data_IF_591398275698
#
_entry.id   IF_591398275698
#
_cell.length_a   1.000
_cell.length_b   1.000
_cell.length_c   1.000
_cell.angle_alpha   90.00
_cell.angle_beta   90.00
_cell.angle_gamma   90.00
#
_symmetry.space_group_name_H-M   'P 1'
#
loop_
_entity.id
_entity.type
_entity.pdbx_description
1 polymer ?
#
# COMPACT_ATOMS: atom_id res chain seq x y z
N UNK A 1 2.73 8.31 -11.78
CA UNK A 1 3.58 6.96 -12.20
C UNK A 1 2.61 5.97 -12.07
N UNK A 2 2.88 5.81 -13.91
CA UNK A 2 2.34 4.84 -14.05
C UNK A 2 2.81 3.59 -13.21
N UNK A 3 1.64 3.16 -12.69
CA UNK A 3 2.23 1.17 -12.12
C UNK A 3 2.12 0.89 -13.59
N UNK A 4 3.06 0.47 -14.07
CA UNK A 4 3.34 -0.33 -14.83
C UNK A 4 3.29 -2.27 -14.29
N UNK A 5 1.77 -2.18 -14.13
CA UNK A 5 1.38 -3.29 -14.07
C UNK A 5 1.74 -4.26 -15.56
N UNK A 6 3.12 -4.29 -15.05
CA UNK A 6 3.71 -5.40 -16.05
C UNK A 6 3.05 -6.77 -15.59
N UNK A 7 2.28 -7.65 -16.91
CA UNK A 7 2.03 -8.98 -16.45
C UNK A 7 3.57 -9.91 -15.89
N UNK A 8 4.70 -9.30 -15.08
CA UNK A 8 5.57 -9.61 -15.09
C UNK A 8 5.39 -10.17 -13.80
N UNK A 9 6.09 -12.14 -14.37
CA UNK A 9 6.31 -13.00 -13.26
C UNK A 9 7.15 -12.53 -12.41
N UNK A 10 7.14 -12.15 -10.79
CA UNK A 10 7.94 -11.62 -9.74
C UNK A 10 9.07 -12.64 -10.01
N UNK A 11 10.28 -12.38 -9.75
CA UNK A 11 11.82 -13.32 -9.92
C UNK A 11 11.62 -14.21 -8.66
N UNK A 12 10.84 -14.21 -7.80
CA UNK A 12 10.59 -15.11 -6.20
C UNK A 12 9.92 -16.72 -7.24
N UNK A 13 8.89 -15.99 -8.12
CA UNK A 13 8.14 -17.45 -8.96
C UNK A 13 8.66 -17.35 -10.34
N UNK A 14 9.86 -16.88 -10.87
CA UNK A 14 10.66 -17.21 -12.12
C UNK A 14 11.02 -19.08 -12.06
N UNK A 15 10.30 -19.58 -12.85
CA UNK A 15 11.22 -20.78 -13.27
C UNK A 15 12.79 -21.49 -13.22
N UNK A 16 13.01 -19.62 -12.99
CA UNK A 16 14.92 -20.39 -12.74
C UNK A 16 14.65 -19.97 -11.20
N UNK A 17 14.20 -19.65 -10.69
CA UNK A 17 14.36 -19.74 -9.05
C UNK A 17 14.09 -21.10 -8.26
N UNK A 18 15.69 -21.90 -8.23
CA UNK A 18 15.54 -22.65 -7.26
C UNK A 18 14.50 -23.30 -6.23
N UNK A 19 14.07 -22.23 -5.46
CA UNK A 19 13.09 -22.41 -3.87
C UNK A 19 11.90 -22.39 -5.15
N UNK A 20 11.45 -21.81 -5.98
CA UNK A 20 9.63 -21.77 -6.34
C UNK A 20 9.84 -22.98 -6.78
N UNK A 21 11.18 -23.70 -8.10
CA UNK A 21 11.01 -24.40 -9.02
C UNK A 21 11.30 -26.09 -8.26
N UNK A 22 11.91 -26.25 -7.09
CA UNK A 22 11.95 -27.36 -5.75
C UNK A 22 10.21 -27.09 -5.07
N UNK A 23 9.57 -26.40 -4.83
CA UNK A 23 8.29 -26.24 -4.20
C UNK A 23 7.29 -26.69 -5.22
N UNK A 24 7.49 -26.36 -6.57
CA UNK A 24 6.61 -26.99 -7.43
C UNK A 24 6.99 -28.35 -7.61
N UNK A 25 7.96 -28.59 -7.75
CA UNK A 25 8.08 -29.97 -8.33
C UNK A 25 8.11 -30.81 -7.31
N UNK A 26 7.74 -30.23 -5.71
CA UNK A 26 7.43 -31.42 -4.81
C UNK A 26 5.87 -31.24 -4.76
N UNK A 27 5.11 -30.65 -5.37
CA UNK A 27 3.74 -30.88 -5.59
C UNK A 27 3.57 -31.73 -6.75
N UNK A 28 4.02 -31.40 -7.54
CA UNK A 28 3.96 -32.16 -9.09
C UNK A 28 4.51 -33.80 -9.25
N UNK A 29 4.90 -34.17 -8.28
CA UNK A 29 5.59 -35.44 -7.77
C UNK A 29 4.25 -36.28 -7.19
N UNK A 30 3.46 -35.18 -6.37
CA UNK A 30 2.34 -35.78 -5.60
C UNK A 30 1.05 -36.03 -6.31
N UNK A 31 1.38 -35.23 -7.56
CA UNK A 31 -0.18 -34.53 -8.35
C UNK A 31 -0.11 -34.45 -9.86
N UNK A 32 0.17 -36.06 -10.56
CA UNK A 32 0.49 -35.73 -11.87
C UNK A 32 -0.21 -34.99 -12.62
N UNK A 33 -1.53 -34.64 -12.52
CA UNK A 33 -2.35 -33.46 -13.50
C UNK A 33 -1.85 -32.23 -13.34
N UNK A 34 -1.40 -31.75 -12.31
CA UNK A 34 -1.08 -30.50 -11.81
C UNK A 34 0.70 -29.96 -12.57
N UNK A 35 1.13 -28.70 -13.60
CA UNK A 35 1.97 -28.72 -13.72
C UNK A 35 2.50 -27.67 -13.15
N UNK A 36 4.20 -27.38 -13.29
CA UNK A 36 4.85 -26.69 -12.80
C UNK A 36 3.90 -24.73 -12.93
N UNK A 37 3.84 -24.58 -14.27
CA UNK A 37 2.88 -23.49 -14.96
C UNK A 37 1.59 -22.99 -14.04
N UNK A 38 1.35 -24.21 -13.78
CA UNK A 38 -0.26 -24.13 -13.19
C UNK A 38 -0.05 -23.57 -11.81
N UNK A 39 1.16 -23.88 -10.83
CA UNK A 39 1.24 -23.67 -9.35
C UNK A 39 1.79 -22.35 -9.74
N UNK A 40 2.60 -21.79 -10.52
CA UNK A 40 3.22 -20.03 -11.28
C UNK A 40 2.03 -19.32 -11.33
N UNK A 41 0.80 -19.69 -11.72
CA UNK A 41 -0.27 -18.98 -12.09
C UNK A 41 -0.98 -18.65 -10.88
N UNK A 42 -1.19 -19.73 -10.19
CA UNK A 42 -2.15 -19.57 -9.24
C UNK A 42 -1.08 -18.81 -7.52
N UNK A 43 -0.05 -18.85 -7.93
CA UNK A 43 1.22 -17.91 -6.56
C UNK A 43 1.40 -16.55 -7.21
N UNK A 44 1.35 -16.37 -8.90
CA UNK A 44 0.68 -14.93 -9.57
C UNK A 44 0.09 -14.67 -8.96
N UNK A 45 -1.39 -15.08 -8.97
CA UNK A 45 -2.96 -14.80 -8.78
C UNK A 45 -2.93 -14.21 -7.06
N UNK A 46 -1.99 -15.38 -6.27
CA UNK A 46 -1.69 -15.02 -4.62
C UNK A 46 -1.22 -13.63 -4.51
N UNK A 47 -0.36 -13.44 -5.20
CA UNK A 47 0.82 -12.79 -4.71
C UNK A 47 0.36 -10.92 -5.30
N UNK A 48 -0.57 -10.95 -6.22
CA UNK A 48 -1.05 -10.08 -6.99
C UNK A 48 -1.96 -9.39 -6.27
N UNK A 49 -3.32 -10.36 -5.54
CA UNK A 49 -3.99 -9.87 -4.41
C UNK A 49 -3.48 -9.13 -3.74
N UNK A 50 -2.22 -9.84 -2.83
CA UNK A 50 -1.78 -9.60 -1.25
C UNK A 50 -0.71 -8.22 -2.17
N UNK A 51 -0.53 -7.90 -2.61
CA UNK A 51 -0.03 -6.69 -3.25
C UNK A 51 -0.54 -5.83 -3.09
N UNK A 52 -1.93 -6.08 -3.91
CA UNK A 52 -2.53 -4.52 -4.22
C UNK A 52 -3.75 -4.43 -2.61
N UNK A 53 -3.65 -5.50 -1.57
CA UNK A 53 -4.51 -5.22 -0.66
C UNK A 53 -2.92 -4.74 0.08
N UNK A 54 -1.62 -4.90 0.29
CA UNK A 54 -0.72 -3.84 0.69
C UNK A 54 -0.70 -2.86 0.40
N UNK A 55 -0.70 -2.15 -1.00
CA UNK A 55 -0.77 -0.86 -1.46
C UNK A 55 -2.01 -0.21 -1.04
N UNK A 56 -3.23 -0.72 -0.68
CA UNK A 56 -4.30 -0.22 -0.69
C UNK A 56 -4.12 0.03 0.96
N UNK A 57 -3.34 -0.71 2.00
CA UNK A 57 -3.55 0.29 3.37
C UNK A 57 -2.72 1.07 3.21
N UNK A 58 -1.64 1.66 2.28
CA UNK A 58 -0.93 2.54 2.23
C UNK A 58 -2.20 3.75 2.20
N UNK A 59 -2.41 3.36 0.80
CA UNK A 59 -3.64 4.17 0.33
C UNK A 59 -4.70 5.04 1.55
N UNK A 60 -5.29 3.63 2.42
CA UNK A 60 -5.84 4.31 3.90
C UNK A 60 -5.36 5.21 4.78
N UNK A 61 -3.93 4.95 5.03
CA UNK A 61 -2.91 5.79 5.93
C UNK A 61 -3.35 7.26 5.54
N UNK A 62 -3.17 7.35 3.91
CA UNK A 62 -3.08 8.75 3.35
C UNK A 62 -4.36 9.57 2.94
N UNK A 63 -5.76 8.54 3.12
CA UNK A 63 -6.92 8.97 2.88
C UNK A 63 -6.89 9.78 4.37
N UNK A 64 -7.05 8.98 5.53
CA UNK A 64 -7.17 9.22 6.94
C UNK A 64 -6.30 10.43 7.05
N UNK A 65 -5.11 10.64 6.84
CA UNK A 65 -4.32 11.75 7.01
C UNK A 65 -4.76 12.61 6.34
N UNK A 66 -5.78 12.72 5.52
CA UNK A 66 -5.79 14.19 4.56
C UNK A 66 -7.59 14.34 5.03
N UNK A 67 -8.18 13.44 5.76
CA UNK A 67 -9.09 13.24 6.00
C UNK A 67 -9.19 13.33 7.70
N UNK A 68 -7.84 13.95 8.67
CA UNK A 68 -7.63 13.92 9.59
C UNK A 68 -8.11 13.18 10.71
N UNK A 69 -8.16 11.77 10.11
CA UNK A 69 -9.11 11.22 10.86
C UNK A 69 -7.84 9.85 11.30
N UNK A 70 -6.59 10.00 11.12
CA UNK A 70 -5.65 8.94 10.96
C UNK A 70 -5.21 8.76 12.33
N UNK A 71 -5.44 9.69 13.76
CA UNK A 71 -5.58 8.90 14.99
C UNK A 71 -6.88 9.97 15.84
N UNK A 72 -7.83 9.07 16.25
CA UNK A 72 -8.56 9.37 17.35
C UNK A 72 -7.86 9.76 18.76
N UNK A 73 -7.72 10.78 18.84
CA UNK A 73 -6.84 11.55 20.03
C UNK A 73 -8.21 12.31 21.13
N UNK A 74 -8.36 12.17 22.17
CA UNK A 74 -8.89 12.21 23.21
C UNK A 74 -8.72 13.82 23.75
N UNK A 75 -7.57 14.34 22.68
CA UNK A 75 -7.00 15.71 23.37
C UNK A 75 -8.40 16.64 23.52
N UNK A 76 -8.81 17.07 24.83
CA UNK A 76 -10.49 17.83 24.63
C UNK A 76 -9.28 19.21 24.72
N UNK A 77 -8.23 20.01 24.43
CA UNK A 77 -7.87 21.44 25.40
C UNK A 77 -7.89 22.48 23.91
N UNK A 78 -7.51 21.94 22.65
CA UNK A 78 -7.92 23.02 21.29
C UNK A 78 -8.26 22.33 20.18
N UNK A 79 -9.32 22.65 19.55
CA UNK A 79 -9.12 22.69 17.94
C UNK A 79 -8.34 23.10 17.11
N UNK A 80 -7.41 21.87 16.46
CA UNK A 80 -6.87 22.43 15.56
C UNK A 80 -7.02 21.22 14.33
N UNK A 81 -6.53 22.23 13.23
CA UNK A 81 -7.03 21.66 11.89
C UNK A 81 -5.81 20.29 11.68
N UNK A 82 -6.62 19.08 11.52
CA UNK A 82 -5.95 17.69 11.61
C UNK A 82 -5.71 17.52 10.04
N UNK A 83 -6.35 18.14 9.83
CA UNK A 83 -6.10 17.35 7.74
C UNK A 83 -4.41 17.59 7.53
N UNK A 84 -3.79 16.43 7.49
CA UNK A 84 -2.34 17.06 7.13
C UNK A 84 -2.27 16.41 5.56
N UNK A 85 -1.37 16.62 4.59
CA UNK A 85 -1.54 16.65 3.57
C UNK A 85 -0.29 16.30 2.96
N UNK A 86 0.23 14.13 3.31
CA UNK A 86 1.65 14.12 3.25
C UNK A 86 2.32 14.72 1.62
N UNK A 87 3.59 14.78 1.53
CA UNK A 87 4.52 15.41 0.21
C UNK A 87 4.07 14.35 -1.02
N UNK A 88 3.75 13.28 -0.62
CA UNK A 88 3.48 12.24 -1.41
C UNK A 88 2.26 12.35 -2.55
N UNK A 89 1.48 12.53 -1.58
CA UNK A 89 0.18 12.37 -2.03
C UNK A 89 -0.40 14.21 -2.85
N UNK A 90 0.61 15.12 -2.56
CA UNK A 90 0.34 15.96 -3.05
C UNK A 90 1.16 15.94 -3.98
N UNK A 91 2.41 15.79 -4.29
CA UNK A 91 3.08 15.14 -5.37
C UNK A 91 2.22 14.37 -6.74
N UNK A 92 1.64 13.49 -5.99
CA UNK A 92 0.66 12.39 -6.70
C UNK A 92 -0.65 12.91 -7.36
N UNK A 93 -1.36 14.15 -6.85
CA UNK A 93 -1.80 14.94 -6.95
C UNK A 93 -1.96 15.53 -8.21
N UNK A 94 -0.63 16.73 -8.20
CA UNK A 94 -0.25 17.52 -9.14
C UNK A 94 0.04 16.83 -9.97
N UNK A 95 0.77 15.79 -10.03
CA UNK A 95 1.40 14.43 -11.63
C UNK A 95 -0.07 14.62 -12.45
N UNK A 96 -1.34 13.86 -11.74
CA UNK A 96 -2.86 13.90 -12.03
C UNK A 96 -3.52 14.82 -13.11
N UNK A 97 -3.37 15.83 -12.52
CA UNK A 97 -4.01 17.25 -12.50
C UNK A 97 -3.21 17.80 -14.04
N UNK A 98 -2.07 17.74 -14.60
CA UNK A 98 -1.03 18.27 -15.30
C UNK A 98 -1.13 19.49 -14.88
N UNK A 99 -1.33 19.78 -14.01
CA UNK A 99 -1.24 21.46 -13.54
C UNK A 99 0.83 21.71 -13.48
N UNK A 100 1.21 22.11 -14.73
CA UNK A 100 2.46 23.13 -14.71
C UNK A 100 2.55 23.92 -13.73
N UNK A 101 2.92 23.32 -12.35
CA UNK A 101 3.32 24.37 -11.38
C UNK A 101 4.64 24.26 -10.96
N UNK A 102 5.60 24.69 -11.23
CA UNK A 102 7.07 24.50 -10.58
C UNK A 102 7.24 25.19 -9.30
N UNK A 103 6.29 24.78 -8.46
CA UNK A 103 6.51 24.75 -6.85
C UNK A 103 5.77 24.22 -5.90
N UNK A 104 7.15 23.27 -5.78
CA UNK A 104 6.94 22.33 -4.78
C UNK A 104 6.51 22.57 -3.00
N UNK A 105 5.59 23.46 -3.26
CA UNK A 105 4.60 23.84 -2.25
C UNK A 105 3.76 24.68 -2.51
N UNK A 106 2.76 24.16 -2.99
CA UNK A 106 1.67 24.63 -3.08
C UNK A 106 0.93 24.56 -2.44
N UNK A 107 0.07 24.94 -1.50
CA UNK A 107 -0.79 24.61 -0.77
C UNK A 107 -2.12 24.32 -1.43
N UNK A 108 -3.11 22.89 -1.19
CA UNK A 108 -3.73 22.54 -2.04
C UNK A 108 -5.10 23.47 -1.48
N UNK A 109 -6.35 23.98 -2.23
CA UNK A 109 -6.88 25.00 -1.99
C UNK A 109 -8.48 23.86 -1.38
N UNK A 110 -9.40 24.32 -0.87
CA UNK A 110 -10.42 24.03 -0.13
C UNK A 110 -11.17 23.00 -1.44
N UNK A 111 -11.30 23.44 -2.86
CA UNK A 111 -11.63 22.62 -3.33
C UNK A 111 -11.24 21.36 -4.45
N UNK A 112 -9.31 21.76 -4.01
CA UNK A 112 -8.98 20.87 -4.39
C UNK A 112 -8.84 19.78 -3.58
N UNK A 113 -8.89 19.90 -2.40
CA UNK A 113 -9.40 18.61 -1.53
C UNK A 113 -10.23 17.67 -1.51
N UNK A 114 -11.06 18.24 -1.85
CA UNK A 114 -12.73 17.45 -2.24
C UNK A 114 -12.78 16.62 -3.06
N UNK A 115 -11.65 17.32 -4.23
CA UNK A 115 -11.73 16.21 -5.51
C UNK A 115 -10.61 15.26 -5.09
N UNK A 116 -9.63 15.35 -4.38
CA UNK A 116 -8.31 14.84 -4.01
C UNK A 116 -8.85 13.50 -2.97
N UNK A 117 -9.61 13.75 -2.41
CA UNK A 117 -10.67 12.75 -1.29
C UNK A 117 -11.52 11.97 -2.12
N UNK A 118 -12.37 12.43 -3.35
CA UNK A 118 -12.58 11.80 -3.83
C UNK A 118 -12.17 10.79 -4.51
N UNK A 119 -10.97 11.41 -5.27
CA UNK A 119 -9.84 10.17 -6.32
C UNK A 119 -9.14 9.44 -5.25
N UNK A 120 -9.26 9.46 -3.98
CA UNK A 120 -8.33 8.37 -3.07
C UNK A 120 -9.37 7.51 -2.63
N UNK A 121 -10.47 8.20 -2.89
CA UNK A 121 -11.74 6.99 -2.59
C UNK A 121 -11.94 5.88 -3.87
N UNK A 122 -12.08 6.85 -4.69
CA UNK A 122 -12.57 6.32 -6.14
C UNK A 122 -11.07 5.14 -6.03
N UNK A 123 -9.94 5.23 -5.70
CA UNK A 123 -8.57 4.23 -6.10
C UNK A 123 -8.46 3.07 -4.80
N UNK A 124 -9.08 3.10 -4.09
CA UNK A 124 -9.38 2.30 -2.67
C UNK A 124 -10.60 1.35 -3.51
N UNK A 125 -11.86 2.03 -4.37
CA UNK A 125 -12.41 0.63 -4.87
C UNK A 125 -12.11 0.42 -6.19
N UNK A 126 -11.26 0.77 -6.63
CA UNK A 126 -10.44 -0.37 -8.35
C UNK A 126 -9.65 -1.23 -7.25
N UNK A 127 -8.99 -1.06 -6.12
CA UNK A 127 -8.37 -1.46 -5.92
C UNK A 127 -8.99 -2.61 -4.98
N UNK A 128 -10.20 -2.60 -4.27
CA UNK A 128 -11.19 -3.56 -4.10
C UNK A 128 -11.45 -4.74 -5.45
N UNK A 129 -11.84 -4.19 -6.06
CA UNK A 129 -12.26 -4.65 -7.49
C UNK A 129 -10.88 -5.74 -8.24
N UNK A 130 -9.82 -4.84 -7.93
CA UNK A 130 -8.50 -6.06 -8.39
C UNK A 130 -8.36 -6.98 -7.61
N UNK A 131 -8.50 -7.14 -6.34
CA UNK A 131 -7.98 -8.01 -5.08
C UNK A 131 -9.38 -9.28 -5.24
N UNK A 132 -10.42 -8.78 -5.43
CA UNK A 132 -11.69 -9.69 -5.92
C UNK A 132 -11.64 -10.19 -7.39
N UNK A 133 -10.90 -9.50 -8.45
CA UNK A 133 -10.34 -9.89 -9.26
C UNK A 133 -9.51 -11.42 -9.27
N UNK A 134 -8.49 -11.03 -8.95
CA UNK A 134 -7.26 -12.03 -8.28
C UNK A 134 -7.84 -13.09 -7.94
N UNK A 135 -8.87 -12.85 -7.01
CA UNK A 135 -8.91 -14.02 -6.26
C UNK A 135 -9.91 -14.77 -7.16
N UNK A 136 -10.92 -14.41 -7.53
CA UNK A 136 -11.94 -14.79 -8.77
C UNK A 136 -11.26 -15.95 -9.43
N UNK A 137 -9.80 -15.21 -10.01
CA UNK A 137 -9.01 -15.92 -11.32
C UNK A 137 -8.27 -17.32 -9.97
N UNK A 138 -7.84 -16.69 -8.91
CA UNK A 138 -7.45 -17.90 -8.36
C UNK A 138 -8.41 -19.18 -8.17
N UNK A 139 -9.52 -18.64 -7.99
CA UNK A 139 -10.21 -19.64 -7.48
C UNK A 139 -10.87 -20.59 -8.85
N UNK A 140 -11.05 -19.83 -10.14
CA UNK A 140 -11.51 -20.37 -11.11
C UNK A 140 -10.71 -21.24 -11.60
N UNK A 141 -9.38 -21.03 -11.53
CA UNK A 141 -8.18 -22.00 -11.87
C UNK A 141 -8.05 -22.97 -10.93
N UNK A 142 -8.00 -23.06 -9.69
CA UNK A 142 -8.30 -23.99 -8.52
C UNK A 142 -9.26 -25.03 -9.12
N UNK A 143 -10.23 -24.44 -8.93
CA UNK A 143 -11.58 -25.39 -9.21
C UNK A 143 -11.33 -26.48 -10.78
N UNK A 144 -10.52 -26.24 -11.58
CA UNK A 144 -10.80 -26.56 -13.19
C UNK A 144 -9.22 -27.89 -12.80
N UNK A 145 -8.38 -27.57 -11.79
CA UNK A 145 -7.33 -28.54 -11.40
C UNK A 145 -7.76 -29.73 -10.70
N UNK A 146 -7.90 -30.80 -11.28
CA UNK A 146 -7.94 -32.18 -10.53
C UNK A 146 -6.50 -32.34 -9.91
N UNK A 147 -7.01 -33.11 -8.26
CA UNK A 147 -6.36 -33.58 -7.65
C UNK A 147 -5.89 -32.12 -6.81
N UNK A 148 -5.94 -31.10 -7.23
CA UNK A 148 -5.93 -29.89 -5.90
C UNK A 148 -6.53 -30.41 -4.89
N UNK A 149 -5.41 -30.05 -3.71
CA UNK A 149 -5.88 -30.03 -2.60
C UNK A 149 -5.44 -29.13 -1.57
N UNK A 150 -6.28 -28.87 -0.17
CA UNK A 150 -5.92 -27.50 0.46
C UNK A 150 -4.56 -27.69 0.97
N UNK A 151 -3.55 -28.70 1.18
CA UNK A 151 -2.74 -29.07 1.48
C UNK A 151 -1.34 -28.49 0.12
N UNK A 152 -1.97 -28.63 -1.05
CA UNK A 152 -1.13 -27.65 -1.99
C UNK A 152 -1.47 -26.16 -2.27
N UNK A 153 -2.78 -25.69 -1.71
CA UNK A 153 -3.19 -24.55 -1.72
C UNK A 153 -1.90 -23.87 -0.67
N UNK A 154 -2.22 -24.94 0.68
CA UNK A 154 -1.46 -24.09 1.83
C UNK A 154 0.20 -24.18 1.38
N UNK A 155 0.68 -25.00 0.47
CA UNK A 155 2.60 -25.05 0.23
C UNK A 155 2.48 -23.85 -0.84
N UNK A 156 1.41 -23.17 -1.79
CA UNK A 156 1.66 -22.67 -2.44
C UNK A 156 1.09 -20.82 -1.78
N UNK A 157 0.40 -20.96 -0.57
CA UNK A 157 -0.18 -19.71 -0.32
C UNK A 157 1.52 -19.36 0.88
N UNK A 158 1.96 -20.50 1.68
CA UNK A 158 2.65 -20.22 2.60
C UNK A 158 4.27 -19.83 1.71
N UNK A 159 4.57 -20.56 0.06
CA UNK A 159 5.83 -19.67 0.34
C UNK A 159 5.62 -18.74 -0.67
N UNK A 160 4.40 -17.95 -0.90
CA UNK A 160 4.04 -16.78 -1.81
C UNK A 160 4.35 -15.79 -0.56
N UNK A 161 3.28 -16.05 0.50
CA UNK A 161 3.20 -15.26 1.82
C UNK A 161 5.07 -15.02 2.36
N UNK A 162 5.64 -16.14 2.40
CA UNK A 162 7.35 -15.75 2.61
C UNK A 162 8.38 -15.12 1.72
N UNK A 163 7.92 -15.63 0.68
CA UNK A 163 9.01 -15.08 -0.51
C UNK A 163 8.96 -13.80 -1.28
N UNK A 164 7.69 -13.67 -1.47
CA UNK A 164 6.79 -12.35 -1.80
C UNK A 164 6.21 -11.40 -0.99
N UNK A 165 5.10 -11.78 -0.47
CA UNK A 165 4.40 -10.62 0.69
C UNK A 165 4.97 -10.03 1.65
N UNK A 166 5.70 -10.91 2.44
CA UNK A 166 6.47 -10.53 3.58
C UNK A 166 7.40 -9.53 3.32
N UNK A 167 8.17 -9.82 1.99
CA UNK A 167 9.42 -8.41 2.52
C UNK A 167 8.10 -7.19 1.36
N UNK A 168 7.68 -7.19 0.70
CA UNK A 168 6.69 -6.41 0.01
C UNK A 168 6.36 -5.61 1.25
N UNK A 169 5.53 -6.48 2.53
CA UNK A 169 4.88 -6.07 3.58
C UNK A 169 5.37 -5.49 3.89
N UNK A 170 6.91 -5.66 4.48
CA UNK A 170 7.59 -4.50 5.65
C UNK A 170 8.36 -3.30 4.82
N UNK A 171 7.93 -3.58 3.32
CA UNK A 171 8.52 -2.14 3.07
C UNK A 171 7.59 -0.92 3.29
N UNK A 172 6.06 -1.67 3.13
CA UNK A 172 5.20 -0.37 3.03
C UNK A 172 4.53 -0.15 4.78
N UNK A 173 4.66 -1.08 5.14
CA UNK A 173 4.42 -1.20 6.77
C UNK A 173 5.71 0.21 7.30
N UNK A 174 6.90 0.29 6.86
CA UNK A 174 7.84 1.47 6.88
C UNK A 174 7.26 2.32 6.30
N UNK A 175 6.58 2.59 5.41
CA UNK A 175 5.92 3.68 4.26
C UNK A 175 4.51 4.17 4.92
N UNK A 176 3.91 3.41 5.94
CA UNK A 176 2.91 3.84 6.42
C UNK A 176 3.50 4.19 8.25
N UNK A 177 4.40 3.70 8.74
CA UNK A 177 5.16 4.65 9.84
C UNK A 177 5.29 5.87 9.54
N UNK A 178 5.84 6.03 8.19
CA UNK A 178 6.59 7.39 7.71
C UNK A 178 5.84 8.91 7.94
N UNK A 179 4.07 8.01 6.95
CA UNK A 179 2.86 8.98 6.94
C UNK A 179 2.54 9.25 8.36
N UNK A 180 2.46 8.29 9.46
CA UNK A 180 1.93 8.70 10.46
C UNK A 180 2.76 9.57 11.79
N UNK A 181 4.49 9.53 11.47
CA UNK A 181 5.57 10.29 11.98
C UNK A 181 5.10 11.73 11.28
N UNK A 182 5.02 11.59 10.14
CA UNK A 182 4.50 13.44 9.48
C UNK A 182 3.28 13.83 9.89
N UNK A 183 2.14 12.97 9.85
CA UNK A 183 1.46 13.41 10.45
C UNK A 183 1.09 13.69 11.94
N UNK A 184 2.09 13.23 13.07
CA UNK A 184 2.07 13.58 14.08
C UNK A 184 2.81 15.12 14.81
N UNK A 185 4.03 14.78 14.12
CA UNK A 185 4.77 16.19 14.03
C UNK A 185 4.48 17.18 13.38
N UNK A 186 3.43 17.20 12.17
CA UNK A 186 2.64 18.48 11.56
C UNK A 186 1.65 18.90 12.71
N UNK A 187 1.04 17.77 13.37
CA UNK A 187 -0.13 18.12 14.30
C UNK A 187 0.25 18.88 15.49
N UNK A 188 1.44 18.35 16.31
CA UNK A 188 2.40 19.17 17.26
C UNK A 188 2.70 20.61 16.65
N UNK A 189 3.31 20.80 15.68
CA UNK A 189 4.02 21.74 15.21
C UNK A 189 2.44 22.76 14.89
N UNK A 190 1.63 22.16 14.18
CA UNK A 190 0.67 23.40 14.52
C UNK A 190 -0.14 23.80 15.86
N UNK A 191 -0.37 23.02 17.05
CA UNK A 191 -0.96 23.04 17.91
C UNK A 191 0.46 24.15 18.97
N UNK A 192 1.50 23.57 19.00
CA UNK A 192 2.30 24.87 19.34
C UNK A 192 2.98 26.09 18.70
N UNK A 193 1.81 26.11 17.26
CA UNK A 193 2.23 27.52 16.44
C UNK A 193 0.85 28.05 17.17
N UNK A 194 -0.20 27.55 17.36
CA UNK A 194 -1.44 28.41 18.08
C UNK A 194 -1.33 28.65 19.28
N UNK A 195 -0.40 28.35 20.31
CA UNK A 195 0.23 29.08 21.45
C UNK A 195 0.56 30.28 21.40
N UNK A 196 1.06 30.53 19.81
CA UNK A 196 1.67 31.99 19.70
C UNK A 196 3.26 32.02 20.82
N UNK A 197 4.03 31.10 20.01
CA UNK A 197 5.24 31.42 20.98
C UNK A 197 6.65 32.09 20.53
N UNK A 198 6.95 32.91 21.68
CA UNK A 198 8.02 34.24 21.21
C UNK A 198 9.06 33.32 20.92
N UNK A 199 9.81 34.49 20.35
CA UNK A 199 10.97 33.88 19.73
C UNK A 199 11.93 33.05 20.30
N UNK A 200 12.08 33.57 21.22
CA UNK A 200 13.12 32.61 22.47
C UNK A 200 12.72 31.12 22.49
N UNK A 201 11.42 30.84 22.71
CA UNK A 201 10.46 29.04 22.60
C UNK A 201 11.06 29.04 21.00
N UNK A 202 10.78 29.74 19.96
CA UNK A 202 11.02 29.01 18.79
C UNK A 202 12.61 28.74 18.24
N UNK A 203 13.44 29.89 18.99
CA UNK A 203 14.85 28.92 18.31
C UNK A 203 14.79 28.10 19.11
N UNK A 204 14.60 28.15 20.31
CA UNK A 204 15.37 27.05 21.49
C UNK A 204 14.97 25.11 21.03
N UNK A 205 13.91 24.88 20.16
CA UNK A 205 13.53 23.67 19.11
C UNK A 205 14.45 23.86 17.96
N UNK A 206 14.66 24.29 17.24
CA UNK A 206 15.74 24.08 15.85
C UNK A 206 16.92 24.35 16.45
N UNK A 207 17.82 24.31 17.61
CA UNK A 207 19.09 24.25 17.88
C UNK A 207 18.85 22.46 18.76
N UNK A 208 17.78 21.63 18.81
CA UNK A 208 18.17 20.37 19.34
C UNK A 208 18.35 19.38 17.65
N UNK A 209 18.34 20.19 17.09
CA UNK A 209 18.83 19.09 15.48
C UNK A 209 20.49 19.61 15.36
#
# INVERSE_FOLDING_TARGET
MSSTETNEIPIYLSINNKLFVHMAQTITKTTISISINNIQQLALFIHQAASVRIDREVMKAYLHSVMGTLKQSESHLIEVDRRVWPMQIQSLMLAQQKVATTTACASITEDQQADCEKHLHQRLIEMNEKIQYHQNQFNEKKNNLIGFTSNIEESIQSFVQKHGVKPFEMKRNLKIAMINHEYDSEILRRQYLQEKPNEYQVKSIFCLT
#
